data_IF_554696509590
#
_entry.id   IF_554696509590
#
_cell.length_a   1.000
_cell.length_b   1.000
_cell.length_c   1.000
_cell.angle_alpha   90.00
_cell.angle_beta   90.00
_cell.angle_gamma   90.00
#
_symmetry.space_group_name_H-M   'P 1'
#
loop_
_entity.id
_entity.type
_entity.pdbx_description
1 polymer ?
#
# COMPACT_ATOMS: atom_id res chain seq x y z
N UNK A 1 -41.92 -13.28 6.14
CA UNK A 1 -40.81 -13.52 4.74
C UNK A 1 -39.42 -12.91 5.04
N UNK A 2 -38.72 -13.42 5.80
CA UNK A 2 -37.16 -13.32 5.83
C UNK A 2 -36.50 -12.65 4.27
N UNK A 3 -36.22 -11.53 4.80
CA UNK A 3 -35.29 -11.15 3.71
C UNK A 3 -33.74 -11.55 3.77
N UNK A 4 -33.70 -12.12 2.95
CA UNK A 4 -32.07 -13.08 2.62
C UNK A 4 -31.31 -11.92 2.30
N UNK A 5 -30.54 -11.16 3.32
CA UNK A 5 -29.44 -10.53 3.24
C UNK A 5 -28.73 -11.58 1.67
N UNK A 6 -28.75 -11.20 0.55
CA UNK A 6 -27.55 -12.17 -0.58
C UNK A 6 -26.03 -11.39 0.01
N UNK A 7 -25.44 -11.79 0.97
CA UNK A 7 -24.19 -11.93 1.21
C UNK A 7 -23.15 -12.45 0.41
N UNK A 8 -23.29 -12.57 -0.78
CA UNK A 8 -22.25 -12.46 -0.97
C UNK A 8 -20.97 -11.65 -1.15
N UNK A 9 -20.35 -12.34 -0.26
CA UNK A 9 -18.76 -11.43 0.60
C UNK A 9 -17.26 -12.46 -0.63
N UNK A 10 -17.89 -11.11 -1.14
CA UNK A 10 -16.10 -11.32 -2.05
C UNK A 10 -14.89 -11.74 -1.65
N UNK A 11 -15.12 -13.11 -1.43
CA UNK A 11 -13.52 -14.02 -0.94
C UNK A 11 -12.21 -13.21 -1.48
N UNK A 12 -11.51 -12.21 -0.94
CA UNK A 12 -10.63 -11.67 -0.70
C UNK A 12 -8.89 -12.14 -0.89
N UNK A 13 -8.16 -12.92 -1.67
CA UNK A 13 -7.34 -13.27 -1.54
C UNK A 13 -6.26 -12.78 -0.18
N UNK A 14 -5.74 -13.67 0.25
CA UNK A 14 -4.44 -13.35 1.74
C UNK A 14 -3.21 -13.02 1.27
N UNK A 15 -2.86 -11.65 2.40
CA UNK A 15 -1.45 -11.60 1.78
C UNK A 15 -0.93 -10.99 3.46
N UNK A 16 -0.39 -12.14 4.12
CA UNK A 16 -0.49 -11.98 5.43
C UNK A 16 1.59 -11.25 5.52
N UNK A 17 2.07 -10.69 4.53
CA UNK A 17 3.42 -10.31 4.53
C UNK A 17 2.83 -8.79 3.87
N UNK A 18 1.84 -8.37 3.76
CA UNK A 18 1.77 -7.11 3.29
C UNK A 18 0.90 -6.33 4.34
N UNK A 19 1.47 -5.31 4.49
CA UNK A 19 0.97 -4.14 5.38
C UNK A 19 0.42 -3.52 4.51
N UNK A 20 -0.62 -2.46 4.23
CA UNK A 20 -1.44 -1.78 3.08
C UNK A 20 -1.72 -0.54 3.97
N UNK A 21 -1.18 0.90 3.70
CA UNK A 21 -1.39 1.52 3.87
C UNK A 21 -2.47 2.68 3.46
N UNK A 22 -3.67 2.95 3.60
CA UNK A 22 -4.58 3.97 2.79
C UNK A 22 -5.16 5.20 3.66
N UNK A 23 -5.92 5.78 3.37
CA UNK A 23 -6.19 7.08 3.81
C UNK A 23 -7.24 7.80 3.23
N UNK A 24 -7.70 8.96 3.55
CA UNK A 24 -8.58 9.69 3.20
C UNK A 24 -8.61 10.86 1.81
N UNK A 25 -7.25 10.92 1.36
CA UNK A 25 -6.47 11.84 0.57
C UNK A 25 -5.14 11.62 0.45
N UNK A 26 -4.85 12.76 -0.16
CA UNK A 26 -3.44 13.17 -0.79
C UNK A 26 -2.55 13.78 0.82
N UNK A 27 -1.48 13.74 0.70
CA UNK A 27 -1.20 14.06 2.01
C UNK A 27 -1.13 13.57 3.32
N UNK A 28 -1.97 12.34 3.38
CA UNK A 28 -2.55 12.34 5.13
C UNK A 28 -1.33 11.67 5.19
N UNK A 29 0.00 11.48 4.80
CA UNK A 29 1.16 11.03 6.06
C UNK A 29 1.12 9.28 5.92
N UNK A 30 0.58 9.23 4.30
CA UNK A 30 0.52 7.33 4.32
C UNK A 30 1.95 6.97 3.75
N UNK A 31 3.10 7.91 3.06
CA UNK A 31 4.24 7.54 2.69
C UNK A 31 5.06 7.67 3.79
N UNK A 32 4.86 8.78 4.52
CA UNK A 32 5.06 8.89 6.19
C UNK A 32 5.35 7.94 6.50
N UNK A 33 4.24 7.22 7.03
CA UNK A 33 3.89 5.96 7.96
C UNK A 33 5.09 4.53 6.99
N UNK A 34 4.60 4.49 6.00
CA UNK A 34 5.46 3.54 5.41
C UNK A 34 6.95 3.76 5.29
N UNK A 35 7.28 4.84 5.23
CA UNK A 35 8.88 5.03 5.27
C UNK A 35 9.57 5.00 7.04
N UNK A 36 8.46 5.25 8.00
CA UNK A 36 8.74 4.51 9.37
C UNK A 36 8.88 3.31 9.21
N UNK A 37 7.91 2.50 9.24
CA UNK A 37 7.96 1.11 9.30
C UNK A 37 9.07 0.45 8.60
N UNK A 38 9.60 1.15 7.35
CA UNK A 38 11.01 0.62 6.63
C UNK A 38 11.66 1.02 7.10
N UNK A 39 12.09 1.92 7.86
CA UNK A 39 13.53 2.08 8.62
C UNK A 39 13.17 1.39 10.08
N UNK A 40 12.15 1.42 10.41
CA UNK A 40 12.21 0.14 12.51
C UNK A 40 12.38 -0.92 11.54
N UNK A 41 12.10 -1.97 10.38
CA UNK A 41 12.41 -3.20 10.47
C UNK A 41 13.44 -3.09 9.32
N UNK A 42 13.64 -2.49 8.54
CA UNK A 42 14.74 -3.05 7.41
C UNK A 42 16.05 -3.95 8.27
N UNK A 43 16.31 -3.93 9.13
CA UNK A 43 17.66 -4.18 10.02
C UNK A 43 17.04 -5.80 10.02
N UNK A 44 15.79 -6.07 10.06
CA UNK A 44 14.95 -7.54 11.20
C UNK A 44 14.72 -8.32 10.00
N UNK A 45 14.55 -7.88 8.71
CA UNK A 45 13.85 -8.17 7.35
C UNK A 45 13.56 -7.47 6.27
N UNK A 46 13.75 -8.15 5.16
CA UNK A 46 13.92 -7.27 3.51
C UNK A 46 12.33 -6.84 3.58
N UNK A 47 12.14 -5.94 3.11
CA UNK A 47 11.16 -4.91 2.55
C UNK A 47 10.90 -4.33 1.14
N UNK A 48 10.40 -4.60 0.46
CA UNK A 48 9.63 -4.44 -0.74
C UNK A 48 9.07 -3.15 -0.41
N UNK A 49 8.86 -2.31 -1.39
CA UNK A 49 7.71 -1.23 -1.51
C UNK A 49 7.02 -0.79 -2.22
N UNK A 50 5.45 -0.53 -2.50
CA UNK A 50 4.65 -0.65 -3.87
C UNK A 50 3.77 0.62 -3.38
N UNK A 51 3.91 1.59 -4.34
CA UNK A 51 2.66 2.38 -4.46
C UNK A 51 2.12 2.51 -5.85
N UNK A 52 0.60 2.46 -5.33
CA UNK A 52 -0.49 2.25 -6.99
C UNK A 52 -0.98 3.02 -6.18
N UNK A 53 -1.76 3.90 -7.45
CA UNK A 53 -2.01 5.39 -7.63
C UNK A 53 -2.84 5.18 -9.27
N UNK A 54 -4.03 5.71 -9.45
CA UNK A 54 -4.65 5.98 -11.30
C UNK A 54 -3.87 7.24 -11.61
N UNK A 55 -2.83 8.04 -10.77
CA UNK A 55 -2.02 9.21 -11.09
C UNK A 55 -0.64 8.55 -12.27
N UNK A 56 -0.90 8.73 -13.57
CA UNK A 56 -0.06 8.65 -14.57
C UNK A 56 1.38 9.97 -14.20
N UNK A 57 2.45 9.21 -14.50
CA UNK A 57 4.04 10.36 -14.36
C UNK A 57 4.22 9.91 -15.39
N UNK A 58 5.58 10.96 -15.74
CA UNK A 58 6.36 10.89 -16.66
C UNK A 58 7.13 10.54 -15.71
N UNK A 59 8.13 10.07 -15.85
CA UNK A 59 9.56 9.42 -14.81
C UNK A 59 10.75 9.54 -16.06
N UNK A 60 10.45 9.68 -17.28
CA UNK A 60 11.34 10.23 -17.89
C UNK A 60 12.94 9.14 -18.22
N UNK A 61 14.13 9.23 -17.50
CA UNK A 61 14.73 8.20 -17.24
C UNK A 61 14.95 7.94 -15.95
N UNK A 62 14.00 8.01 -14.94
CA UNK A 62 14.47 8.44 -13.70
C UNK A 62 14.07 7.02 -12.84
N UNK A 63 12.98 6.40 -13.96
CA UNK A 63 12.51 4.95 -13.11
C UNK A 63 12.47 4.05 -14.83
N UNK A 64 13.03 2.82 -14.34
CA UNK A 64 12.67 1.69 -14.86
C UNK A 64 11.78 1.35 -15.37
N UNK A 65 10.90 1.35 -16.85
CA UNK A 65 9.43 0.61 -16.98
C UNK A 65 10.20 -0.43 -17.39
N UNK A 66 9.81 -1.54 -16.21
CA UNK A 66 9.47 -3.06 -16.18
C UNK A 66 8.21 -3.47 -17.26
N UNK A 67 6.85 -3.04 -17.18
CA UNK A 67 6.16 -3.45 -17.80
C UNK A 67 4.74 -2.41 -17.99
N UNK A 68 4.08 -2.45 -19.37
CA UNK A 68 3.02 -1.43 -19.85
C UNK A 68 2.30 -1.94 -20.53
N UNK A 69 0.41 -2.06 -20.44
CA UNK A 69 0.01 -2.23 -21.22
C UNK A 69 -1.65 -1.22 -21.11
N UNK A 70 -2.54 -1.30 -21.89
CA UNK A 70 -3.97 -0.70 -22.41
C UNK A 70 -4.27 0.02 -20.31
N UNK A 71 -4.19 -0.83 -19.82
CA UNK A 71 -4.59 -1.22 -18.12
C UNK A 71 -3.80 -0.70 -16.70
N UNK A 72 -2.65 -0.92 -17.18
CA UNK A 72 -1.31 -0.40 -15.84
C UNK A 72 0.08 -0.34 -16.52
N UNK A 73 0.81 0.32 -15.45
CA UNK A 73 1.95 0.35 -15.92
C UNK A 73 3.00 0.53 -14.73
N UNK A 74 3.85 -0.48 -14.49
CA UNK A 74 4.71 -0.95 -13.66
C UNK A 74 6.40 -0.49 -13.93
N UNK A 75 6.82 0.96 -12.76
CA UNK A 75 7.71 1.36 -12.97
C UNK A 75 8.66 0.64 -11.36
N UNK A 76 9.76 0.69 -12.01
CA UNK A 76 11.05 -0.10 -10.91
C UNK A 76 11.83 1.44 -10.17
N UNK A 77 11.65 1.65 -9.11
CA UNK A 77 12.95 2.86 -8.40
C UNK A 77 14.14 2.22 -8.66
N UNK A 78 15.47 2.73 -9.32
CA UNK A 78 16.82 1.98 -9.19
C UNK A 78 18.08 2.81 -8.48
N UNK A 79 17.56 4.43 -7.88
CA UNK A 79 18.20 5.27 -7.64
C UNK A 79 17.18 6.27 -6.74
N UNK A 80 18.13 6.50 -5.67
CA UNK A 80 17.44 7.85 -5.14
C UNK A 80 16.81 8.85 -5.87
N UNK A 81 15.83 9.08 -5.66
CA UNK A 81 14.67 9.86 -6.33
C UNK A 81 14.16 11.36 -5.30
N UNK A 82 13.88 12.61 -6.25
CA UNK A 82 12.81 13.42 -5.47
C UNK A 82 11.69 13.13 -5.35
N UNK A 83 10.78 12.16 -6.10
CA UNK A 83 9.45 11.94 -5.91
C UNK A 83 9.00 10.94 -5.05
N UNK A 84 8.15 10.95 -4.72
CA UNK A 84 7.23 9.91 -3.70
C UNK A 84 7.93 8.21 -3.55
N UNK A 85 7.77 7.70 -4.17
CA UNK A 85 8.43 6.31 -4.47
C UNK A 85 9.61 6.61 -3.45
N UNK A 86 11.01 7.36 -4.21
CA UNK A 86 11.89 7.56 -3.70
C UNK A 86 12.35 7.46 -2.51
N UNK A 87 11.24 8.44 -1.33
CA UNK A 87 11.17 8.66 -0.18
C UNK A 87 11.05 6.78 0.46
N UNK A 88 10.58 5.87 -0.19
CA UNK A 88 10.69 4.24 0.39
C UNK A 88 11.99 4.30 0.19
N UNK A 89 12.62 4.16 -1.05
CA UNK A 89 14.01 3.61 -1.36
C UNK A 89 15.01 4.42 -0.16
N UNK A 90 14.84 5.62 -0.15
CA UNK A 90 15.87 6.40 1.31
C UNK A 90 15.73 5.68 2.27
N UNK A 91 14.01 5.61 2.41
CA UNK A 91 13.39 4.52 4.13
C UNK A 91 14.82 3.44 4.05
N UNK A 92 15.05 2.67 2.89
CA UNK A 92 16.16 1.48 2.90
C UNK A 92 15.24 0.11 2.29
N UNK A 93 13.77 0.47 2.00
CA UNK A 93 12.98 -0.76 1.11
C UNK A 93 13.73 -0.85 -0.54
N UNK A 94 13.57 -2.60 -1.01
CA UNK A 94 14.30 -2.66 -1.97
C UNK A 94 13.46 -3.96 -2.25
N UNK A 95 13.09 -4.16 -3.43
CA UNK A 95 12.75 -3.51 -4.23
C UNK A 95 11.55 -2.26 -4.07
N UNK A 96 11.32 -1.02 -4.51
CA UNK A 96 10.41 0.04 -4.69
C UNK A 96 10.09 0.32 -6.06
N UNK A 97 9.11 0.12 -6.21
CA UNK A 97 7.66 0.29 -7.37
C UNK A 97 6.48 1.23 -7.25
N UNK A 98 6.52 1.75 -8.43
CA UNK A 98 5.26 2.95 -8.54
C UNK A 98 4.27 1.97 -9.65
N UNK A 99 3.22 1.93 -9.04
CA UNK A 99 2.37 1.54 -10.54
C UNK A 99 1.24 2.36 -10.52
N UNK A 100 1.04 2.45 -11.50
CA UNK A 100 0.41 3.05 -12.32
C UNK A 100 -1.09 2.70 -12.78
N UNK A 101 -2.47 2.28 -12.13
CA UNK A 101 -3.31 1.71 -11.86
C UNK A 101 -4.99 1.95 -11.40
N UNK A 102 -6.17 1.98 -12.16
CA UNK A 102 -7.19 2.35 -11.83
C UNK A 102 -7.98 1.07 -11.44
N UNK A 103 -9.14 1.11 -10.75
CA UNK A 103 -9.74 0.14 -9.92
C UNK A 103 -10.01 -1.11 -10.91
N UNK A 104 -10.09 -1.16 -12.10
CA UNK A 104 -10.54 -2.36 -12.85
C UNK A 104 -8.93 -2.96 -13.32
N UNK A 105 -7.82 -2.25 -13.15
CA UNK A 105 -6.37 -3.39 -13.27
C UNK A 105 -5.57 -3.07 -11.78
N UNK A 106 -6.40 -3.02 -10.99
CA UNK A 106 -5.39 -2.51 -9.35
C UNK A 106 -4.74 -4.20 -9.41
N UNK A 107 -6.23 -4.91 -9.01
CA UNK A 107 -5.40 -6.51 -8.91
C UNK A 107 -4.39 -7.08 -9.29
N UNK A 108 -4.61 -7.07 -10.52
CA UNK A 108 -3.62 -7.41 -11.64
C UNK A 108 -2.16 -6.85 -11.61
N UNK A 109 -2.14 -5.40 -11.29
CA UNK A 109 -1.03 -4.63 -11.49
C UNK A 109 -0.22 -4.94 -9.91
N UNK A 110 -1.00 -5.01 -8.87
CA UNK A 110 -0.08 -5.77 -7.75
C UNK A 110 -0.03 -7.15 -7.34
N UNK A 111 -0.48 -7.72 -8.23
CA UNK A 111 -0.72 -9.19 -8.15
C UNK A 111 1.06 -9.66 -8.87
N UNK A 112 1.10 -8.99 -10.29
CA UNK A 112 2.43 -8.92 -11.07
C UNK A 112 3.49 -8.02 -10.13
N UNK A 113 3.34 -7.01 -9.53
CA UNK A 113 4.28 -6.68 -8.89
C UNK A 113 4.88 -7.08 -7.49
N UNK A 114 4.05 -7.57 -7.03
CA UNK A 114 4.07 -8.07 -5.81
C UNK A 114 5.23 -9.79 -6.10
N UNK A 115 4.37 -10.54 -7.10
CA UNK A 115 5.50 -11.57 -7.37
C UNK A 115 7.32 -10.89 -8.18
N UNK A 116 6.91 -9.51 -8.51
CA UNK A 116 8.18 -8.80 -9.05
C UNK A 116 9.43 -8.43 -7.46
N UNK A 117 8.43 -8.48 -5.93
CA UNK A 117 9.12 -7.91 -4.96
C UNK A 117 10.13 -9.40 -4.74
N UNK A 118 9.55 -10.58 -4.80
CA UNK A 118 10.10 -11.83 -4.54
C UNK A 118 9.80 -12.62 -3.77
N UNK A 119 10.06 -13.99 -3.61
CA UNK A 119 9.47 -14.42 -2.30
C UNK A 119 10.42 -14.43 -1.09
N UNK A 120 10.11 -14.09 0.03
CA UNK A 120 10.53 -14.11 1.70
C UNK A 120 10.29 -12.82 2.10
N UNK A 121 10.15 -11.59 0.81
CA UNK A 121 10.01 -10.26 1.64
C UNK A 121 8.50 -10.02 2.16
N UNK A 122 8.80 -9.08 3.11
CA UNK A 122 7.81 -8.12 3.83
C UNK A 122 7.55 -6.83 2.56
N UNK A 123 5.79 -6.93 2.28
CA UNK A 123 5.52 -5.89 1.45
C UNK A 123 5.25 -4.45 2.31
N UNK A 124 5.37 -3.29 1.82
CA UNK A 124 4.56 -2.04 2.56
C UNK A 124 3.75 -1.40 1.04
N UNK A 125 2.35 -1.19 0.93
CA UNK A 125 1.98 -0.86 0.26
C UNK A 125 1.54 0.58 0.39
N UNK A 126 1.59 1.64 -0.28
CA UNK A 126 0.65 2.50 -0.36
C UNK A 126 -0.56 2.40 -1.17
N UNK A 127 -1.95 2.40 -1.13
CA UNK A 127 -2.75 2.57 -2.00
C UNK A 127 -4.38 2.99 -1.03
N UNK A 128 -4.93 3.89 -2.25
CA UNK A 128 -6.54 4.11 -1.84
C UNK A 128 -7.77 2.94 -1.91
N UNK A 129 -7.37 1.64 -2.74
CA UNK A 129 -8.11 1.24 -3.00
C UNK A 129 -8.37 -0.38 -3.07
N UNK A 130 -7.02 -0.95 -2.95
CA UNK A 130 -6.14 -2.01 -3.02
C UNK A 130 -7.08 -3.25 -1.97
N UNK A 131 -7.25 -2.45 -0.98
CA UNK A 131 -8.17 -3.80 0.02
C UNK A 131 -8.81 -3.95 -0.23
N UNK A 132 -9.96 -3.52 -1.31
CA UNK A 132 -11.01 -3.67 -2.28
C UNK A 132 -11.12 -4.98 -2.40
N UNK A 133 -9.65 -5.44 -2.69
CA UNK A 133 -9.39 -6.90 -3.97
C UNK A 133 -8.49 -8.08 -3.03
N UNK A 134 -7.91 -7.36 -2.07
CA UNK A 134 -6.74 -8.25 -1.39
C UNK A 134 -7.18 -8.23 0.34
N UNK A 135 -7.19 -9.28 0.83
CA UNK A 135 -6.86 -9.05 2.78
C UNK A 135 -5.67 -8.98 2.96
N UNK A 136 -4.99 -7.97 3.15
CA UNK A 136 -3.45 -7.36 3.93
C UNK A 136 -3.26 -8.27 5.22
N UNK A 137 -2.09 -8.42 6.10
CA UNK A 137 -2.11 -9.08 7.26
C UNK A 137 -2.13 -8.01 7.82
N UNK A 138 -1.66 -6.92 7.55
CA UNK A 138 -2.39 -5.50 8.51
C UNK A 138 -2.46 -4.57 7.31
N UNK A 139 -4.03 -3.53 7.60
CA UNK A 139 -4.57 -2.72 7.22
C UNK A 139 -4.27 -1.13 8.00
N UNK A 140 -3.75 -0.20 7.56
CA UNK A 140 -3.66 1.04 8.32
C UNK A 140 -4.56 1.98 7.71
N UNK A 141 -5.58 2.93 8.04
CA UNK A 141 -6.13 3.99 7.54
C UNK A 141 -6.04 5.13 7.98
N UNK A 142 -5.26 5.94 7.00
CA UNK A 142 -5.11 7.30 7.95
C UNK A 142 -5.91 8.88 7.43
N UNK A 143 -6.40 9.25 8.11
CA UNK A 143 -7.71 10.09 8.33
C UNK A 143 -7.22 11.79 8.02
N UNK A 144 -6.88 12.34 7.33
CA UNK A 144 -7.11 13.88 7.06
C UNK A 144 -8.18 14.40 8.44
N UNK A 145 -7.75 15.74 9.06
CA UNK A 145 -8.53 16.51 9.38
C UNK A 145 -10.02 17.16 8.58
N UNK A 146 -8.87 17.43 6.99
CA UNK A 146 -10.22 18.24 6.27
C UNK A 146 -10.81 16.89 5.37
N UNK A 147 -12.64 17.80 5.47
CA UNK A 147 -13.08 16.65 4.33
C UNK A 147 -13.82 15.90 5.35
N UNK A 148 -15.02 15.27 4.57
CA UNK A 148 -15.79 14.29 4.76
C UNK A 148 -15.27 13.28 3.90
N UNK A 149 -14.71 12.33 4.30
CA UNK A 149 -14.91 10.88 3.33
C UNK A 149 -15.67 10.59 2.61
N UNK A 150 -15.20 10.44 1.04
CA UNK A 150 -16.24 9.77 0.25
C UNK A 150 -16.70 8.40 1.03
N UNK A 151 -17.96 8.15 -0.03
CA UNK A 151 -18.44 6.50 0.66
C UNK A 151 -17.80 5.65 0.73
N UNK A 152 -16.84 6.00 -0.75
CA UNK A 152 -15.80 4.37 -0.83
C UNK A 152 -14.72 4.60 -0.12
N UNK A 153 -14.04 6.18 0.72
CA UNK A 153 -13.08 5.99 1.99
C UNK A 153 -13.87 5.48 2.72
N UNK A 154 -14.52 5.88 3.54
CA UNK A 154 -15.82 5.39 4.91
C UNK A 154 -15.70 3.74 4.88
N UNK A 155 -16.14 3.19 3.73
CA UNK A 155 -15.81 1.55 3.14
C UNK A 155 -14.29 1.47 3.67
N UNK A 156 -13.38 1.69 3.01
CA UNK A 156 -11.99 1.47 3.38
C UNK A 156 -11.60 1.75 4.80
N UNK A 157 -11.66 3.14 5.23
CA UNK A 157 -12.01 2.86 6.80
C UNK A 157 -12.41 1.80 7.74
N UNK A 158 -13.77 1.35 7.67
CA UNK A 158 -14.07 0.70 7.67
C UNK A 158 -13.55 -1.18 8.09
N UNK A 159 -12.84 -1.17 6.99
CA UNK A 159 -12.27 -2.77 6.82
C UNK A 159 -10.83 -2.41 7.81
N UNK A 160 -10.37 -1.63 7.93
CA UNK A 160 -9.09 -1.18 8.70
C UNK A 160 -8.63 -1.94 10.17
N UNK A 161 -7.77 -2.35 10.61
CA UNK A 161 -7.41 -3.21 11.25
C UNK A 161 -6.66 -1.58 12.49
N UNK A 162 -6.52 -0.69 11.68
CA UNK A 162 -6.17 0.55 12.58
C UNK A 162 -6.64 2.63 11.72
N UNK A 163 -7.42 2.97 12.35
CA UNK A 163 -7.97 3.97 11.96
C UNK A 163 -6.90 4.91 12.64
N UNK A 164 -6.06 6.08 12.13
CA UNK A 164 -5.21 7.14 12.84
C UNK A 164 -5.42 8.36 11.86
N UNK A 165 -4.75 9.31 12.42
CA UNK A 165 -4.99 10.88 12.64
C UNK A 165 -3.73 11.02 11.88
N UNK A 166 -3.31 11.92 10.45
CA UNK A 166 -2.10 11.90 10.14
C UNK A 166 -0.80 12.93 11.73
N UNK A 167 -0.99 13.03 13.10
CA UNK A 167 -0.78 13.52 13.79
C UNK A 167 -0.15 12.56 14.78
N UNK A 168 -0.85 11.16 14.48
CA UNK A 168 -0.60 9.78 15.48
C UNK A 168 0.65 9.17 14.63
N UNK A 169 0.54 9.27 12.99
CA UNK A 169 1.91 8.29 12.68
C UNK A 169 3.30 8.54 13.48
N UNK A 170 3.73 9.36 14.30
CA UNK A 170 4.49 9.28 15.00
C UNK A 170 4.50 7.68 15.88
N UNK A 171 3.46 7.56 16.64
CA UNK A 171 2.96 6.81 18.18
C UNK A 171 2.88 5.78 17.51
N UNK A 172 2.57 5.45 16.16
CA UNK A 172 2.12 4.08 15.74
C UNK A 172 3.38 2.76 15.57
N UNK A 173 4.30 3.35 15.52
CA UNK A 173 5.71 2.44 14.53
C UNK A 173 6.05 1.35 15.74
N UNK A 174 5.83 1.64 17.06
CA UNK A 174 5.65 0.59 17.87
C UNK A 174 4.58 -0.60 18.19
N UNK A 175 3.61 -0.50 17.73
CA UNK A 175 2.22 -1.35 17.49
C UNK A 175 2.07 -2.13 16.56
N UNK A 176 3.15 -1.94 15.59
CA UNK A 176 3.02 -3.04 14.02
C UNK A 176 4.72 -3.71 13.95
N UNK A 177 4.24 -5.16 14.11
CA UNK A 177 5.28 -6.22 14.04
C UNK A 177 5.31 -7.06 12.88
N UNK A 178 6.54 -7.33 12.82
CA UNK A 178 6.89 -8.53 12.05
C UNK A 178 7.00 -9.70 12.87
N UNK A 179 6.18 -10.79 12.07
CA UNK A 179 6.44 -12.28 13.02
C UNK A 179 6.64 -13.26 11.60
N UNK A 180 7.23 -14.31 11.92
CA UNK A 180 6.90 -15.24 11.07
C UNK A 180 6.19 -15.03 9.23
N UNK A 181 7.55 -14.02 9.11
CA UNK A 181 7.32 -13.50 7.38
C UNK A 181 5.73 -12.40 7.71
N UNK A 182 4.92 -12.21 8.62
CA UNK A 182 4.02 -11.39 8.54
C UNK A 182 3.68 -10.19 9.30
N UNK A 183 3.32 -9.28 8.96
CA UNK A 183 2.74 -8.11 9.40
C UNK A 183 1.96 -8.44 10.56
N UNK A 184 1.47 -7.71 11.69
CA UNK A 184 0.82 -8.01 13.05
C UNK A 184 0.57 -6.44 13.46
N UNK A 185 -0.52 -6.71 14.81
CA UNK A 185 -0.60 -5.64 15.84
C UNK A 185 -0.79 -6.32 17.10
#
# INVERSE_FOLDING_TARGET
MENKKDTNQIIRPSFPNLLLISGSGRDTGKTRLGCMLIRRWKKKASIAAIKISPHKHDFGNSMLKLFANEGYTVWQERNRSWKDSGKFFEAGADPVFYVEAGDLHMYAAFTFTAALCGNNRMIICESGGLVNFVKPGVLVFIQSFEGLPSAKKERVKAMADLVITSEEVHTLSGKIEVDHGKWKL
#
